data_IF_195588678204
#
_entry.id   IF_195588678204
#
_cell.length_a   1.000
_cell.length_b   1.000
_cell.length_c   1.000
_cell.angle_alpha   90.00
_cell.angle_beta   90.00
_cell.angle_gamma   90.00
#
_symmetry.space_group_name_H-M   'P 1'
#
loop_
_entity.id
_entity.type
_entity.pdbx_description
1 polymer ?
#
# COMPACT_ATOMS: atom_id res chain seq x y z
N UNK A 1 7.24 -12.44 7.24
CA UNK A 1 6.33 -12.93 7.57
C UNK A 1 5.59 -13.49 5.86
N UNK A 2 5.74 -15.47 6.39
CA UNK A 2 5.01 -15.81 4.92
C UNK A 2 3.75 -15.51 5.09
N UNK A 3 3.18 -15.84 3.82
CA UNK A 3 2.06 -15.59 3.08
C UNK A 3 1.73 -17.13 2.53
N UNK A 4 0.01 -17.14 2.79
CA UNK A 4 -0.86 -18.51 2.87
C UNK A 4 -1.88 -17.17 2.01
N UNK A 5 -2.21 -17.58 0.79
CA UNK A 5 -3.25 -16.99 0.22
C UNK A 5 -4.11 -18.46 -0.66
N UNK A 6 -5.02 -18.55 -0.23
CA UNK A 6 -6.24 -19.79 -0.47
C UNK A 6 -7.10 -19.35 -1.57
N UNK A 7 -7.12 -20.16 -2.26
CA UNK A 7 -7.76 -20.27 -4.11
C UNK A 7 -9.15 -20.34 -3.90
N UNK A 8 -9.94 -20.10 -4.39
CA UNK A 8 -11.53 -21.25 -4.51
C UNK A 8 -11.16 -22.10 -4.96
N UNK A 9 -12.07 -23.20 -4.64
CA UNK A 9 -12.34 -24.50 -5.18
C UNK A 9 -12.47 -24.29 -6.94
N UNK A 10 -13.75 -23.36 -6.79
CA UNK A 10 -14.58 -23.38 -7.84
C UNK A 10 -14.20 -22.08 -8.67
N UNK A 11 -13.36 -22.35 -10.49
CA UNK A 11 -12.87 -21.11 -10.87
C UNK A 11 -14.50 -20.96 -11.98
N UNK A 12 -14.56 -19.64 -12.52
CA UNK A 12 -15.43 -18.99 -12.70
C UNK A 12 -15.00 -19.11 -14.63
N UNK A 13 -15.07 -20.18 -15.59
CA UNK A 13 -14.71 -20.20 -16.86
C UNK A 13 -15.92 -19.14 -17.75
N UNK A 14 -15.27 -19.13 -18.69
CA UNK A 14 -16.05 -17.43 -19.33
C UNK A 14 -16.28 -16.59 -19.28
N UNK A 15 -15.07 -16.24 -17.90
CA UNK A 15 -15.17 -14.97 -17.37
C UNK A 15 -13.73 -13.99 -17.10
N UNK A 16 -14.03 -13.17 -17.39
CA UNK A 16 -12.40 -12.02 -16.68
C UNK A 16 -12.41 -11.15 -16.05
N UNK A 17 -12.12 -10.92 -14.64
CA UNK A 17 -11.94 -9.45 -14.26
C UNK A 17 -11.31 -8.48 -14.82
N UNK A 18 -11.62 -7.43 -14.84
CA UNK A 18 -11.14 -6.11 -16.00
C UNK A 18 -10.89 -5.22 -14.94
N UNK A 19 -10.22 -4.08 -15.38
CA UNK A 19 -10.09 -3.24 -14.05
C UNK A 19 -9.11 -3.01 -13.02
N UNK A 20 -8.67 -4.28 -12.84
CA UNK A 20 -8.52 -4.42 -11.37
C UNK A 20 -7.05 -5.66 -11.73
N UNK A 21 -6.55 -5.17 -12.97
CA UNK A 21 -5.26 -6.22 -13.10
C UNK A 21 -4.06 -5.02 -13.07
N UNK A 22 -3.17 -5.60 -11.91
CA UNK A 22 -1.84 -5.36 -11.69
C UNK A 22 -0.51 -5.68 -12.80
N UNK A 23 -0.59 -6.60 -13.20
CA UNK A 23 -0.02 -6.62 -14.51
C UNK A 23 -0.58 -8.27 -14.79
N UNK A 24 -0.13 -8.30 -16.17
CA UNK A 24 -0.51 -9.46 -16.93
C UNK A 24 0.77 -9.60 -17.67
N UNK A 25 1.28 -10.94 -17.34
CA UNK A 25 2.29 -12.05 -17.35
C UNK A 25 1.86 -12.84 -18.81
N UNK A 26 3.03 -13.63 -18.97
CA UNK A 26 3.17 -14.88 -20.24
C UNK A 26 3.26 -15.93 -19.50
N UNK A 27 2.52 -17.28 -19.47
CA UNK A 27 2.65 -18.64 -18.07
C UNK A 27 2.43 -19.68 -18.84
N UNK A 28 2.99 -20.73 -19.00
CA UNK A 28 3.17 -22.11 -19.27
C UNK A 28 1.50 -22.86 -19.46
N UNK A 29 1.01 -22.47 -17.82
CA UNK A 29 -0.31 -23.13 -17.60
C UNK A 29 -0.87 -22.55 -16.36
N UNK A 30 -1.76 -22.77 -16.11
CA UNK A 30 -2.81 -22.28 -14.77
C UNK A 30 -1.76 -21.97 -13.58
N UNK A 31 -1.50 -23.51 -13.24
CA UNK A 31 -0.73 -23.53 -11.82
C UNK A 31 0.20 -22.53 -11.55
N UNK A 32 0.95 -21.99 -13.10
CA UNK A 32 2.05 -21.14 -12.86
C UNK A 32 1.50 -19.22 -13.07
N UNK A 33 0.24 -20.03 -13.59
CA UNK A 33 -0.36 -18.39 -13.11
C UNK A 33 -0.95 -18.38 -11.52
N UNK A 34 -1.43 -18.80 -11.49
CA UNK A 34 -1.59 -19.14 -9.35
C UNK A 34 -0.67 -19.00 -8.53
N UNK A 35 0.42 -19.11 -8.86
CA UNK A 35 1.98 -19.13 -8.12
C UNK A 35 2.23 -17.77 -8.33
N UNK A 36 2.47 -17.00 -9.59
CA UNK A 36 2.62 -15.84 -9.68
C UNK A 36 1.60 -14.39 -8.65
N UNK A 37 0.70 -15.32 -8.92
CA UNK A 37 -0.09 -14.50 -7.83
C UNK A 37 0.11 -14.84 -6.32
N UNK A 38 0.88 -16.03 -6.26
CA UNK A 38 0.52 -16.22 -4.65
C UNK A 38 2.41 -15.46 -4.48
N UNK A 39 3.20 -15.09 -5.75
CA UNK A 39 4.74 -14.25 -5.03
C UNK A 39 3.94 -12.56 -5.18
N UNK A 40 2.71 -12.18 -6.15
CA UNK A 40 2.29 -10.88 -5.76
C UNK A 40 1.58 -10.66 -4.65
N UNK A 41 2.60 -9.64 -3.87
CA UNK A 41 1.74 -9.35 -2.42
C UNK A 41 0.19 -8.90 -2.68
N UNK A 42 -0.12 -7.83 -3.76
CA UNK A 42 -1.00 -7.49 -3.80
C UNK A 42 -2.26 -8.03 -4.10
N UNK A 43 -1.69 -9.41 -5.11
CA UNK A 43 -2.59 -10.02 -5.96
C UNK A 43 -3.41 -10.97 -5.18
N UNK A 44 -5.05 -10.90 -5.74
CA UNK A 44 -6.26 -11.45 -4.81
C UNK A 44 -7.27 -12.42 -5.34
N UNK A 45 -6.93 -12.40 -6.98
CA UNK A 45 -7.57 -13.25 -8.14
C UNK A 45 -6.83 -13.14 -9.06
N UNK A 46 -6.98 -13.89 -10.04
CA UNK A 46 -6.08 -13.98 -11.46
C UNK A 46 -6.98 -14.68 -12.58
N UNK A 47 -7.23 -13.97 -13.34
CA UNK A 47 -7.35 -14.54 -14.85
C UNK A 47 -6.48 -15.16 -15.89
N UNK A 48 -7.16 -16.45 -16.32
CA UNK A 48 -6.47 -17.41 -17.21
C UNK A 48 -6.87 -17.36 -18.38
N UNK A 49 -5.73 -16.92 -19.28
CA UNK A 49 -6.39 -17.15 -20.54
C UNK A 49 -5.96 -18.48 -21.24
N UNK A 50 -7.03 -19.10 -21.91
CA UNK A 50 -6.70 -20.54 -22.18
C UNK A 50 -6.36 -20.71 -23.74
N UNK A 51 -6.06 -19.36 -24.61
CA UNK A 51 -6.26 -19.39 -25.71
C UNK A 51 -4.12 -19.21 -25.84
N UNK A 52 -3.39 -19.67 -25.96
CA UNK A 52 -2.13 -19.66 -26.44
C UNK A 52 -1.68 -18.55 -27.46
N UNK A 53 -0.59 -17.36 -26.74
CA UNK A 53 -0.02 -16.60 -27.47
C UNK A 53 0.60 -17.12 -28.32
N UNK A 54 1.34 -15.97 -29.50
CA UNK A 54 2.07 -16.74 -30.20
C UNK A 54 3.58 -17.77 -29.92
N UNK A 55 3.88 -16.76 -28.59
CA UNK A 55 4.77 -17.50 -27.96
C UNK A 55 4.92 -18.88 -27.41
N UNK A 56 3.49 -19.60 -27.76
CA UNK A 56 3.30 -20.61 -26.94
C UNK A 56 2.90 -20.70 -25.57
N UNK A 57 3.12 -19.64 -25.22
CA UNK A 57 2.82 -19.62 -23.36
C UNK A 57 0.79 -19.17 -23.57
N UNK A 58 0.45 -18.95 -22.06
CA UNK A 58 -0.53 -18.48 -21.90
C UNK A 58 -0.28 -17.26 -21.25
N UNK A 59 -1.83 -15.84 -21.58
CA UNK A 59 -1.82 -15.18 -20.61
C UNK A 59 -2.48 -14.86 -19.58
N UNK A 60 -1.83 -14.21 -18.58
CA UNK A 60 -2.26 -14.48 -16.88
C UNK A 60 -2.44 -12.88 -16.53
N UNK A 61 -3.86 -12.39 -16.03
CA UNK A 61 -3.91 -11.59 -15.52
C UNK A 61 -3.99 -11.41 -13.79
N UNK A 62 -3.00 -10.88 -13.14
CA UNK A 62 -2.70 -10.54 -11.57
C UNK A 62 -3.94 -9.52 -11.70
N UNK A 63 -4.63 -9.70 -10.49
CA UNK A 63 -5.76 -9.30 -9.98
C UNK A 63 -5.52 -8.89 -8.78
N UNK A 64 -5.94 -7.25 -8.54
CA UNK A 64 -5.79 -6.51 -6.93
C UNK A 64 -7.37 -7.09 -6.16
N UNK A 65 -8.38 -7.16 -6.65
CA UNK A 65 -9.36 -7.30 -6.52
C UNK A 65 -10.03 -9.00 -6.88
N UNK A 66 -10.86 -8.88 -5.69
CA UNK A 66 -12.41 -10.25 -5.92
C UNK A 66 -13.51 -10.13 -6.54
N UNK A 67 -14.32 -10.67 -7.00
CA UNK A 67 -15.87 -10.68 -7.14
C UNK A 67 -16.91 -9.85 -6.62
N UNK A 68 -16.07 -8.72 -6.02
CA UNK A 68 -17.26 -8.10 -4.60
C UNK A 68 -18.16 -7.58 -5.40
N UNK A 69 -18.05 -7.15 -6.60
CA UNK A 69 -19.17 -6.38 -7.62
C UNK A 69 -19.54 -7.04 -8.90
N UNK A 70 -20.37 -7.25 -9.50
CA UNK A 70 -20.19 -8.30 -10.56
C UNK A 70 -19.95 -7.33 -12.06
N UNK A 71 -20.01 -6.20 -12.21
CA UNK A 71 -20.01 -5.22 -13.03
C UNK A 71 -18.81 -4.97 -13.79
N UNK A 72 -17.71 -5.39 -12.87
CA UNK A 72 -15.90 -6.00 -13.57
C UNK A 72 -16.00 -6.95 -14.13
N UNK A 73 -16.74 -8.56 -14.04
CA UNK A 73 -16.82 -9.72 -14.08
C UNK A 73 -17.38 -10.03 -15.57
N UNK A 74 -16.79 -9.54 -16.35
CA UNK A 74 -16.91 -9.74 -18.25
C UNK A 74 -17.17 -10.76 -18.45
N UNK A 75 -18.01 -11.14 -19.48
CA UNK A 75 -18.13 -13.04 -20.14
C UNK A 75 -17.07 -12.25 -21.07
N UNK A 76 -15.93 -13.28 -20.91
CA UNK A 76 -15.14 -14.07 -21.90
C UNK A 76 -14.74 -15.28 -21.91
N UNK A 77 -15.34 -15.81 -22.88
CA UNK A 77 -15.07 -17.30 -23.16
C UNK A 77 -13.70 -18.00 -23.88
N UNK A 78 -12.64 -17.18 -23.64
CA UNK A 78 -11.26 -17.26 -23.99
C UNK A 78 -10.53 -17.21 -22.02
N UNK A 79 -11.30 -16.87 -21.42
CA UNK A 79 -10.63 -17.07 -19.84
C UNK A 79 -11.58 -17.30 -18.56
N UNK A 80 -10.53 -17.74 -17.76
CA UNK A 80 -10.85 -18.65 -16.34
C UNK A 80 -10.65 -17.51 -15.44
N UNK A 81 -11.52 -17.03 -15.06
CA UNK A 81 -11.43 -16.21 -13.48
C UNK A 81 -11.40 -17.11 -12.13
N UNK A 82 -10.67 -16.88 -11.14
CA UNK A 82 -9.80 -17.53 -10.27
C UNK A 82 -9.73 -16.21 -8.88
N UNK A 83 -11.02 -16.20 -8.24
CA UNK A 83 -10.86 -15.15 -6.66
C UNK A 83 -9.59 -16.30 -5.44
N UNK A 84 -9.31 -15.79 -4.40
CA UNK A 84 -9.28 -16.28 -3.60
C UNK A 84 -9.82 -15.71 -2.44
N UNK A 85 -9.80 -16.36 -0.84
CA UNK A 85 -10.05 -15.57 0.10
C UNK A 85 -9.16 -14.64 0.56
N UNK A 86 -10.15 -13.43 0.68
CA UNK A 86 -9.65 -11.87 0.54
C UNK A 86 -9.78 -11.34 2.11
N UNK A 87 -8.83 -11.49 3.25
CA UNK A 87 -9.34 -10.64 4.57
C UNK A 87 -9.28 -9.46 4.31
N UNK A 88 -8.66 -8.45 3.62
CA UNK A 88 -9.00 -7.28 2.83
C UNK A 88 -10.31 -6.88 2.15
N UNK A 89 -11.50 -7.78 1.54
CA UNK A 89 -12.72 -7.33 1.73
C UNK A 89 -13.44 -6.18 2.56
N UNK A 90 -13.20 -6.52 4.18
CA UNK A 90 -13.60 -5.98 5.34
C UNK A 90 -12.97 -4.46 5.28
N UNK A 91 -12.40 -3.94 4.67
CA UNK A 91 -11.30 -2.50 4.39
C UNK A 91 -10.89 -2.63 6.09
N UNK A 92 -10.02 -3.82 6.62
CA UNK A 92 -9.19 -3.61 7.70
C UNK A 92 -8.73 -2.54 8.39
N UNK A 93 -7.50 -2.40 7.03
CA UNK A 93 -6.65 -1.56 6.87
C UNK A 93 -7.13 0.32 7.36
N UNK A 94 -6.49 1.41 7.82
CA UNK A 94 -7.27 2.33 7.79
C UNK A 94 -5.95 3.69 7.53
N UNK A 95 -6.39 5.07 7.39
CA UNK A 95 -5.52 5.74 6.88
C UNK A 95 -4.63 5.70 5.52
N UNK A 96 -6.01 5.23 4.80
CA UNK A 96 -5.32 4.83 3.38
C UNK A 96 -3.58 3.97 3.45
N UNK A 97 -4.25 3.18 4.24
CA UNK A 97 -3.02 1.83 4.59
C UNK A 97 -3.25 0.80 2.76
N UNK A 98 -2.27 0.01 2.92
CA UNK A 98 -2.45 -0.87 1.60
C UNK A 98 -2.70 -2.41 2.48
N UNK A 99 -3.77 -2.75 1.81
CA UNK A 99 -4.24 -4.24 2.34
C UNK A 99 -3.76 -5.15 1.77
N UNK A 100 -3.11 -5.91 2.23
CA UNK A 100 -2.42 -7.51 1.67
C UNK A 100 -3.07 -8.96 2.13
N UNK A 101 -3.44 -9.50 1.58
CA UNK A 101 -4.30 -11.17 1.96
C UNK A 101 -2.61 -11.82 2.33
N UNK A 102 -3.78 -12.71 2.77
CA UNK A 102 -2.46 -13.73 3.30
C UNK A 102 -1.51 -13.99 4.38
N UNK A 103 -1.27 -12.51 4.73
CA UNK A 103 -0.43 -12.41 6.04
C UNK A 103 -0.84 -12.95 7.17
N UNK A 104 0.66 -13.49 8.26
CA UNK A 104 0.18 -13.44 9.59
C UNK A 104 -1.02 -14.32 9.84
N UNK A 105 -1.06 -14.67 11.25
CA UNK A 105 -1.96 -15.70 11.86
C UNK A 105 -3.66 -15.00 11.16
N UNK A 106 -3.94 -13.41 10.88
CA UNK A 106 -5.16 -12.80 10.65
C UNK A 106 -5.49 -12.99 9.40
N UNK A 107 -4.90 -13.39 8.15
CA UNK A 107 -4.90 -13.16 6.96
C UNK A 107 -4.87 -12.26 6.29
N UNK A 108 -4.18 -11.46 6.69
CA UNK A 108 -4.00 -9.98 5.59
C UNK A 108 -2.32 -9.30 6.98
N UNK A 109 -2.16 -8.21 6.06
CA UNK A 109 -1.47 -7.14 6.91
C UNK A 109 -1.66 -6.18 6.10
N UNK A 110 -1.85 -4.63 7.31
CA UNK A 110 -1.78 -3.48 6.56
C UNK A 110 -0.40 -2.98 6.12
N UNK A 111 0.28 -2.42 5.45
CA UNK A 111 1.22 -1.49 5.11
C UNK A 111 0.97 -0.18 5.08
N UNK A 112 1.33 0.47 6.21
CA UNK A 112 1.01 1.86 6.85
C UNK A 112 2.03 2.92 5.59
N UNK A 113 1.04 3.64 5.41
CA UNK A 113 1.88 5.22 4.89
C UNK A 113 3.01 5.91 5.10
N UNK A 114 4.15 5.29 4.45
CA UNK A 114 5.45 6.14 4.82
C UNK A 114 4.87 7.37 5.49
N UNK A 115 5.33 8.10 6.56
CA UNK A 115 5.54 9.29 6.99
C UNK A 115 4.29 9.72 7.43
N UNK A 116 3.57 9.24 7.37
CA UNK A 116 1.94 9.09 7.68
C UNK A 116 1.91 9.17 9.66
N UNK A 117 2.85 9.08 10.39
CA UNK A 117 2.70 8.60 11.96
C UNK A 117 2.22 7.74 12.40
N UNK A 118 1.26 6.84 11.97
CA UNK A 118 0.16 5.45 11.79
C UNK A 118 1.30 4.69 11.75
N UNK A 119 0.84 4.14 12.82
CA UNK A 119 1.47 2.24 13.29
C UNK A 119 0.44 1.30 13.49
N UNK A 120 0.43 0.29 14.18
CA UNK A 120 -0.21 -0.82 14.57
C UNK A 120 -0.54 -1.28 13.32
N UNK A 121 -1.40 -2.67 13.91
CA UNK A 121 -1.63 -3.82 12.20
C UNK A 121 -2.85 -3.25 11.91
N UNK A 122 -3.62 -2.45 11.97
CA UNK A 122 -4.63 -2.10 11.12
C UNK A 122 -4.18 -0.66 10.74
N UNK A 123 -2.80 0.13 10.97
CA UNK A 123 -2.71 1.74 10.93
C UNK A 123 -3.83 2.47 11.23
N UNK A 124 -4.43 2.65 12.50
CA UNK A 124 -5.14 3.18 13.27
C UNK A 124 -4.52 4.21 14.16
N UNK A 125 -3.07 3.66 14.68
CA UNK A 125 -2.07 4.29 16.14
C UNK A 125 -1.44 5.44 15.51
N UNK A 126 -1.64 6.26 16.32
CA UNK A 126 -0.84 7.14 16.43
C UNK A 126 -0.65 8.16 15.34
N UNK A 127 -1.20 9.23 15.64
CA UNK A 127 -0.93 11.07 15.02
C UNK A 127 -0.28 11.01 15.70
N UNK A 128 1.26 11.00 15.89
CA UNK A 128 2.05 11.21 16.33
C UNK A 128 2.67 12.42 15.53
N UNK A 129 1.93 13.34 15.89
CA UNK A 129 2.11 14.45 15.58
C UNK A 129 3.38 14.83 14.83
N UNK A 130 4.34 15.51 14.17
CA UNK A 130 5.76 16.25 14.15
C UNK A 130 5.52 17.58 14.54
N UNK A 131 5.12 17.56 15.71
CA UNK A 131 5.17 19.07 16.79
C UNK A 131 6.02 19.43 16.20
N UNK A 132 6.43 20.42 16.15
CA UNK A 132 7.49 21.56 15.80
C UNK A 132 8.91 21.08 16.84
N UNK A 133 8.33 20.72 17.83
CA UNK A 133 9.10 20.03 19.14
C UNK A 133 10.12 18.87 18.28
N UNK A 134 9.60 17.94 17.67
CA UNK A 134 10.18 16.42 17.35
C UNK A 134 11.60 16.46 16.32
N UNK A 135 10.98 17.39 15.16
CA UNK A 135 12.04 18.12 14.26
C UNK A 135 13.27 19.11 14.78
N UNK A 136 12.23 19.90 15.84
CA UNK A 136 13.44 21.14 16.49
C UNK A 136 14.54 19.77 17.31
N UNK A 137 14.32 19.17 17.50
CA UNK A 137 14.62 17.75 18.31
C UNK A 137 15.91 17.20 17.71
N UNK A 138 15.38 16.77 16.69
CA UNK A 138 16.44 16.03 15.63
C UNK A 138 16.95 17.33 14.89
N UNK A 139 17.05 18.26 14.71
CA UNK A 139 17.79 19.30 14.31
C UNK A 139 18.80 19.72 15.56
N UNK A 140 18.75 19.74 16.72
CA UNK A 140 19.55 20.29 17.43
C UNK A 140 20.22 18.89 18.11
N UNK A 141 20.48 17.74 17.46
CA UNK A 141 21.34 16.56 17.33
C UNK A 141 21.97 16.82 16.26
N UNK A 142 22.10 17.72 15.25
CA UNK A 142 23.18 17.75 13.58
C UNK A 142 24.21 18.71 14.51
N UNK A 143 25.42 18.38 14.31
CA UNK A 143 26.43 19.40 14.55
C UNK A 143 26.48 20.23 13.98
N UNK A 144 25.84 20.64 13.16
CA UNK A 144 25.63 22.13 12.17
C UNK A 144 25.19 23.14 12.32
N UNK A 145 24.37 23.13 14.09
CA UNK A 145 23.61 24.27 14.29
C UNK A 145 24.07 25.54 15.23
N UNK A 146 25.80 25.07 15.71
CA UNK A 146 26.14 26.03 16.37
C UNK A 146 26.89 27.66 16.11
N UNK A 147 27.08 27.74 14.88
CA UNK A 147 27.22 28.94 14.53
C UNK A 147 26.10 29.44 14.04
N UNK A 148 25.32 29.18 13.19
CA UNK A 148 24.71 30.39 12.91
C UNK A 148 23.00 30.95 13.47
N UNK A 149 22.84 30.22 14.60
CA UNK A 149 21.72 30.59 15.99
C UNK A 149 22.16 31.51 16.51
N UNK A 150 23.59 31.52 16.83
CA UNK A 150 24.41 32.76 17.41
C UNK A 150 23.93 34.32 17.22
N UNK A 151 24.16 34.33 15.95
CA UNK A 151 23.94 35.59 15.16
C UNK A 151 22.27 36.00 14.66
N UNK A 152 21.39 34.94 14.96
CA UNK A 152 20.33 35.32 14.79
C UNK A 152 19.72 35.59 16.06
N UNK A 153 20.05 35.13 16.74
CA UNK A 153 19.69 35.28 18.55
C UNK A 153 20.11 36.59 19.27
N UNK A 154 20.79 36.79 18.57
CA UNK A 154 21.41 38.64 19.05
C UNK A 154 20.75 39.40 18.11
N UNK A 155 20.14 39.41 16.47
CA UNK A 155 19.60 40.33 15.96
C UNK A 155 18.27 40.35 16.70
N UNK A 156 17.44 39.13 17.47
CA UNK A 156 16.34 39.01 17.82
C UNK A 156 16.35 39.80 19.21
N UNK A 157 16.61 39.74 20.31
CA UNK A 157 17.07 40.16 21.36
C UNK A 157 17.44 41.52 21.34
N UNK A 158 18.23 42.13 20.76
CA UNK A 158 18.38 43.54 19.97
C UNK A 158 16.93 44.61 19.80
N UNK A 159 16.20 43.74 18.50
CA UNK A 159 14.86 43.81 18.05
C UNK A 159 14.12 44.15 19.31
N UNK A 160 14.19 43.35 20.35
CA UNK A 160 12.60 43.68 21.68
C UNK A 160 13.37 44.60 22.71
N UNK A 161 14.25 44.86 22.59
CA UNK A 161 14.93 45.73 23.43
C UNK A 161 14.70 47.00 22.82
N UNK A 162 14.96 47.60 21.42
CA UNK A 162 14.27 48.73 21.27
C UNK A 162 12.87 49.09 20.93
N UNK A 163 12.13 47.71 20.80
CA UNK A 163 10.75 47.95 21.25
C UNK A 163 10.44 48.25 22.41
N UNK A 164 11.07 47.79 23.43
CA UNK A 164 10.50 48.16 24.99
C UNK A 164 10.54 49.21 25.36
N UNK A 165 11.92 50.61 24.52
CA UNK A 165 11.83 51.59 24.84
C UNK A 165 11.12 52.44 24.15
N UNK A 166 10.37 52.17 23.47
CA UNK A 166 9.67 53.02 22.05
C UNK A 166 8.33 53.47 23.07
N UNK A 167 7.84 52.12 24.03
CA UNK A 167 6.47 52.16 24.45
C UNK A 167 6.31 52.53 26.23
N UNK A 168 7.07 53.46 26.10
CA UNK A 168 7.44 53.30 27.71
C UNK A 168 7.63 55.19 27.65
N UNK A 169 7.65 56.37 26.72
CA UNK A 169 7.08 57.72 26.52
C UNK A 169 5.78 57.77 26.31
#
# INVERSE_FOLDING_TARGET
SCRSLLFTTFPKPGFRLENHTLRTIEVVNEDLCRFQCYLEPNCVSYNFCEIKQLSGKHECDLNNATIEHDEDLVKNESYIYRGAENACKKNPCKNNATCQAGFTDRNYQCLCVDGSGFKGHNCNEGKESYTFISIANHMISSEIWDKSARVIGQTYLKGIRTIQSLTSQ
#
